data_IF_299960168557
#
_entry.id   IF_299960168557
#
_cell.length_a   1.000
_cell.length_b   1.000
_cell.length_c   1.000
_cell.angle_alpha   90.00
_cell.angle_beta   90.00
_cell.angle_gamma   90.00
#
_symmetry.space_group_name_H-M   'P 1'
#
loop_
_entity.id
_entity.type
_entity.pdbx_description
1 polymer ?
#
# COMPACT_ATOMS: atom_id res chain seq x y z
N UNK A 1 -2.18 -27.06 20.35
CA UNK A 1 -3.53 -25.94 20.69
C UNK A 1 -3.63 -24.74 19.76
N UNK A 2 -3.25 -24.94 18.31
CA UNK A 2 -2.22 -23.96 17.44
C UNK A 2 -3.32 -24.35 16.39
N UNK A 3 -4.26 -25.38 15.97
CA UNK A 3 -4.63 -25.46 14.45
C UNK A 3 -5.44 -24.81 13.72
N UNK A 4 -5.74 -23.71 14.57
CA UNK A 4 -6.43 -22.69 14.30
C UNK A 4 -6.72 -21.76 13.53
N UNK A 5 -5.00 -21.28 13.67
CA UNK A 5 -3.83 -20.29 13.30
C UNK A 5 -3.51 -20.38 11.73
N UNK A 6 -3.94 -21.96 11.39
CA UNK A 6 -3.07 -22.25 9.78
C UNK A 6 -3.89 -21.65 8.67
N UNK A 7 -4.67 -20.96 8.64
CA UNK A 7 -5.28 -20.31 7.24
C UNK A 7 -6.60 -19.60 7.32
N UNK A 8 -8.08 -20.47 7.95
CA UNK A 8 -9.09 -20.18 7.75
C UNK A 8 -9.15 -18.54 8.73
N UNK A 9 -8.18 -18.45 9.60
CA UNK A 9 -8.56 -17.46 10.73
C UNK A 9 -7.88 -15.92 9.96
N UNK A 10 -6.74 -16.42 9.10
CA UNK A 10 -5.90 -15.24 8.52
C UNK A 10 -6.93 -14.72 7.54
N UNK A 11 -7.99 -15.50 6.50
CA UNK A 11 -8.61 -15.19 5.73
C UNK A 11 -9.88 -14.48 6.09
N UNK A 12 -10.35 -14.99 7.38
CA UNK A 12 -11.33 -13.92 8.29
C UNK A 12 -11.06 -12.58 8.41
N UNK A 13 -9.77 -12.38 9.60
CA UNK A 13 -8.82 -11.34 9.12
C UNK A 13 -8.70 -10.42 8.78
N UNK A 14 -8.50 -10.75 7.29
CA UNK A 14 -8.13 -10.42 5.97
C UNK A 14 -9.30 -9.31 5.37
N UNK A 15 -10.83 -10.25 5.48
CA UNK A 15 -11.85 -9.87 5.45
C UNK A 15 -12.64 -9.03 6.07
N UNK A 16 -12.31 -8.66 7.48
CA UNK A 16 -12.88 -7.96 8.53
C UNK A 16 -11.82 -6.65 7.94
N UNK A 17 -10.78 -6.66 7.59
CA UNK A 17 -9.65 -5.19 7.17
C UNK A 17 -10.59 -4.76 5.82
N UNK A 18 -10.53 -5.69 4.97
CA UNK A 18 -10.98 -5.12 3.98
C UNK A 18 -12.41 -4.78 4.01
N UNK A 19 -13.70 -5.14 4.65
CA UNK A 19 -14.70 -4.41 5.00
C UNK A 19 -14.78 -2.97 5.61
N UNK A 20 -13.48 -3.03 6.79
CA UNK A 20 -13.12 -1.56 7.52
C UNK A 20 -12.68 -0.46 6.69
N UNK A 21 -11.34 -1.09 5.53
CA UNK A 21 -10.49 -0.55 5.20
C UNK A 21 -11.31 -0.19 3.70
N UNK A 22 -11.58 -1.24 3.10
CA UNK A 22 -12.00 -1.38 1.30
C UNK A 22 -10.96 -1.79 0.66
N UNK A 23 -11.50 -2.48 0.02
CA UNK A 23 -10.32 -3.04 -1.50
C UNK A 23 -9.18 -2.11 -1.99
N UNK A 24 -9.52 -0.71 -2.30
CA UNK A 24 -8.60 0.11 -3.07
C UNK A 24 -8.04 0.56 -1.84
N UNK A 25 -7.75 0.86 -0.26
CA UNK A 25 -6.96 1.53 0.72
C UNK A 25 -6.05 -0.14 1.31
N UNK A 26 -6.19 -1.20 1.45
CA UNK A 26 -5.08 -1.92 2.06
C UNK A 26 -3.75 -1.95 0.91
N UNK A 27 -4.05 -1.99 -0.76
CA UNK A 27 -2.80 -2.12 -1.86
C UNK A 27 -2.37 -0.59 -1.53
N UNK A 28 -2.79 0.50 -1.55
CA UNK A 28 -2.20 2.20 -1.03
C UNK A 28 -1.64 2.07 -0.02
N UNK A 29 -1.88 1.36 1.52
CA UNK A 29 -1.02 1.23 2.47
C UNK A 29 0.20 0.24 2.09
N UNK A 30 0.14 -0.62 2.29
CA UNK A 30 0.97 -1.77 1.25
C UNK A 30 1.97 -0.97 0.43
N UNK A 31 1.62 -0.07 -0.57
CA UNK A 31 2.36 0.75 -1.70
C UNK A 31 3.72 1.72 -0.48
N UNK A 32 2.46 2.12 -0.07
CA UNK A 32 3.53 3.26 0.55
C UNK A 32 4.66 2.92 1.81
N UNK A 33 3.79 1.53 2.74
CA UNK A 33 4.98 1.14 3.56
C UNK A 33 5.97 0.58 2.86
N UNK A 34 5.84 -0.40 1.54
CA UNK A 34 6.45 -0.99 0.79
C UNK A 34 7.90 -0.14 0.46
N UNK A 35 7.46 1.21 0.26
CA UNK A 35 8.69 2.21 -0.19
C UNK A 35 9.18 2.71 1.24
N UNK A 36 8.75 3.05 2.00
CA UNK A 36 9.48 3.30 3.08
C UNK A 36 10.36 2.19 3.49
N UNK A 37 10.15 1.06 3.76
CA UNK A 37 10.89 0.24 4.03
C UNK A 37 11.85 -0.29 2.93
N UNK A 38 11.59 -0.13 1.64
CA UNK A 38 12.60 0.00 0.50
C UNK A 38 13.89 0.59 0.64
N UNK A 39 13.20 1.92 1.25
CA UNK A 39 14.23 3.02 1.26
C UNK A 39 15.52 2.54 2.80
N UNK A 40 14.79 2.56 3.95
CA UNK A 40 15.32 1.95 4.79
C UNK A 40 16.16 0.76 4.79
N UNK A 41 15.84 -0.53 4.50
CA UNK A 41 16.37 -1.90 3.99
C UNK A 41 17.74 -0.98 2.67
N UNK A 42 17.40 -0.26 2.00
CA UNK A 42 18.91 0.10 1.16
C UNK A 42 19.66 0.86 1.89
N UNK A 43 19.13 1.68 3.16
CA UNK A 43 20.38 2.49 3.42
C UNK A 43 20.96 1.99 4.70
N UNK A 44 20.18 0.54 5.12
CA UNK A 44 20.65 -0.35 6.40
C UNK A 44 21.50 -1.28 5.80
N UNK A 45 21.21 -1.87 4.54
CA UNK A 45 22.25 -2.84 4.10
C UNK A 45 23.02 -2.59 3.04
N UNK A 46 23.76 -1.53 3.22
CA UNK A 46 24.71 -0.77 2.33
C UNK A 46 25.80 -1.60 1.81
N UNK A 47 25.86 -1.40 0.35
CA UNK A 47 26.82 -1.99 -0.34
C UNK A 47 26.98 -2.83 -1.62
N UNK A 48 25.21 -3.84 -1.04
CA UNK A 48 25.77 -5.04 -1.87
C UNK A 48 23.94 -4.97 -2.92
N UNK A 49 24.32 -5.16 -4.15
CA UNK A 49 22.98 -5.71 -5.37
C UNK A 49 21.94 -4.55 -5.68
N UNK A 50 23.27 -3.85 -7.30
CA UNK A 50 22.63 -4.11 -8.66
C UNK A 50 21.75 -4.91 -8.63
N UNK A 51 20.08 -4.83 -8.70
CA UNK A 51 19.31 -5.66 -9.01
C UNK A 51 18.18 -5.77 -8.63
N UNK A 52 17.48 -4.50 -8.77
CA UNK A 52 15.65 -4.75 -8.86
C UNK A 52 15.28 -3.74 -9.36
N UNK A 53 15.19 -3.09 -10.62
CA UNK A 53 14.13 -2.88 -11.33
C UNK A 53 13.28 -3.99 -11.77
N UNK A 54 12.10 -4.21 -11.69
CA UNK A 54 10.98 -3.46 -12.09
C UNK A 54 9.86 -2.52 -11.89
N UNK A 55 9.90 -1.41 -12.78
CA UNK A 55 8.74 -0.41 -11.90
C UNK A 55 7.37 -1.10 -12.20
N UNK A 56 6.71 -0.05 -11.58
CA UNK A 56 5.37 0.12 -11.69
C UNK A 56 3.89 -0.94 -11.57
N UNK A 57 3.49 -0.85 -10.48
CA UNK A 57 1.81 -0.40 -10.57
C UNK A 57 1.81 0.76 -10.54
N UNK A 58 2.06 1.82 -11.21
CA UNK A 58 0.79 2.82 -11.54
C UNK A 58 -0.83 2.62 -11.49
N UNK A 59 -1.55 2.74 -10.20
CA UNK A 59 -2.88 2.22 -10.13
C UNK A 59 -3.49 3.59 -9.43
N UNK A 60 -3.28 4.31 -10.17
CA UNK A 60 -3.86 5.88 -9.41
C UNK A 60 -5.49 6.10 -10.21
N UNK A 61 -5.99 5.36 -8.93
CA UNK A 61 -7.49 6.04 -9.15
C UNK A 61 -8.38 6.23 -7.95
N UNK A 62 -8.58 7.60 -7.36
CA UNK A 62 -9.66 7.36 -6.39
C UNK A 62 -8.55 8.27 -5.01
N UNK A 63 -8.67 9.49 -5.11
CA UNK A 63 -8.60 10.86 -4.14
C UNK A 63 -8.88 11.39 -5.17
N UNK A 64 -10.19 11.83 -5.12
CA UNK A 64 -11.16 13.16 -5.55
C UNK A 64 -10.14 14.61 -5.20
N UNK A 65 -9.40 14.96 -5.97
CA UNK A 65 -9.19 16.64 -5.93
C UNK A 65 -10.34 17.01 -6.31
N UNK A 66 -11.73 17.39 -5.20
CA UNK A 66 -12.27 18.49 -5.20
C UNK A 66 -12.29 19.90 -4.13
N UNK A 67 -11.27 20.64 -4.30
CA UNK A 67 -11.45 21.72 -4.21
C UNK A 67 -12.14 22.70 -5.08
N UNK A 68 -13.53 22.94 -5.22
CA UNK A 68 -14.40 23.27 -5.33
C UNK A 68 -13.63 25.26 -5.85
N UNK A 69 -13.58 25.36 -6.99
CA UNK A 69 -13.77 26.68 -7.34
C UNK A 69 -12.42 27.46 -7.09
N UNK A 70 -11.47 27.92 -8.30
CA UNK A 70 -11.11 29.44 -8.70
C UNK A 70 -11.52 29.31 -10.23
N UNK A 71 -12.83 30.34 -10.09
CA UNK A 71 -12.84 30.68 -11.44
C UNK A 71 -13.09 32.01 -11.07
N UNK A 72 -12.05 32.96 -11.87
CA UNK A 72 -11.76 33.86 -12.42
C UNK A 72 -11.17 34.92 -11.85
N UNK A 73 -9.71 35.47 -12.56
CA UNK A 73 -9.60 37.06 -12.48
C UNK A 73 -10.48 37.15 -13.45
N UNK A 74 -11.04 38.66 -13.35
CA UNK A 74 -11.84 39.71 -13.81
C UNK A 74 -11.49 41.07 -13.35
#
# INVERSE_FOLDING_TARGET
MFGNLSGPTLIVIIFIVLLLFGAPKLPALAKSLGQSMKILKKEVSGDDDKTAEPGTPDAGTTGTVDPESPKKPE
#
